data_IF_895997765183
#
_entry.id   IF_895997765183
#
_cell.length_a   1.000
_cell.length_b   1.000
_cell.length_c   1.000
_cell.angle_alpha   90.00
_cell.angle_beta   90.00
_cell.angle_gamma   90.00
#
_symmetry.space_group_name_H-M   'P 1'
#
loop_
_entity.id
_entity.type
_entity.pdbx_description
1 polymer ?
#
# COMPACT_ATOMS: atom_id res chain seq x y z
N UNK A 1 -10.24 20.30 14.10
CA UNK A 1 -9.25 19.70 14.54
C UNK A 1 -9.10 18.67 13.26
N UNK A 2 -8.33 18.62 12.15
CA UNK A 2 -8.49 17.48 11.50
C UNK A 2 -8.00 15.75 11.55
N UNK A 3 -9.14 15.25 10.87
CA UNK A 3 -8.20 13.88 11.70
C UNK A 3 -8.99 13.11 12.54
N UNK A 4 -10.03 13.89 13.22
CA UNK A 4 -10.48 13.38 14.89
C UNK A 4 -10.97 12.41 14.82
N UNK A 5 -11.70 11.91 13.78
CA UNK A 5 -12.25 10.70 13.88
C UNK A 5 -12.08 9.61 12.83
N UNK A 6 -10.63 9.70 12.48
CA UNK A 6 -9.78 9.00 11.17
C UNK A 6 -8.78 8.02 11.67
N UNK A 7 -8.78 6.90 11.85
CA UNK A 7 -7.78 5.99 12.12
C UNK A 7 -6.50 5.86 11.25
N UNK A 8 -5.46 6.43 11.12
CA UNK A 8 -4.29 6.34 9.93
C UNK A 8 -3.89 5.04 10.04
N UNK A 9 -3.09 4.76 9.43
CA UNK A 9 -2.51 3.70 9.39
C UNK A 9 -1.33 3.60 7.93
N UNK A 10 -0.20 3.72 8.03
CA UNK A 10 0.96 3.73 6.88
C UNK A 10 2.02 2.12 6.79
N UNK A 11 2.20 2.76 5.35
CA UNK A 11 3.24 1.62 4.99
C UNK A 11 4.24 1.77 3.86
N UNK A 12 5.24 1.35 3.59
CA UNK A 12 6.05 1.40 2.46
C UNK A 12 6.31 0.19 1.82
N UNK A 13 6.25 0.68 0.32
CA UNK A 13 6.58 -0.37 -0.70
C UNK A 13 7.53 0.28 -1.10
N UNK A 14 9.36 -0.37 -1.39
CA UNK A 14 10.18 -0.16 -1.70
C UNK A 14 10.98 -1.54 -2.15
N UNK A 15 11.62 -1.27 -3.20
CA UNK A 15 12.35 -2.58 -3.70
C UNK A 15 13.58 -2.84 -2.85
N UNK A 16 13.63 -4.05 -2.45
CA UNK A 16 14.61 -4.66 -1.52
C UNK A 16 14.12 -5.52 -0.53
N UNK A 17 15.05 -6.57 -0.31
CA UNK A 17 14.81 -7.49 0.59
C UNK A 17 13.51 -8.02 1.10
N UNK A 18 12.75 -7.56 1.22
CA UNK A 18 11.35 -8.08 1.50
C UNK A 18 10.14 -8.80 0.06
N UNK A 19 9.60 -10.04 0.80
CA UNK A 19 8.98 -10.68 0.14
C UNK A 19 7.55 -10.05 -0.06
N UNK A 20 6.84 -10.18 -1.56
CA UNK A 20 5.78 -9.61 -1.65
C UNK A 20 4.75 -9.91 -1.04
N UNK A 21 4.97 -11.64 -0.75
CA UNK A 21 3.80 -12.38 0.37
C UNK A 21 3.20 -11.64 1.10
N UNK A 22 4.56 -11.17 1.72
CA UNK A 22 4.21 -10.50 3.58
C UNK A 22 3.96 -8.87 3.44
N UNK A 23 4.15 -8.34 1.93
CA UNK A 23 3.43 -6.71 2.16
C UNK A 23 2.46 -7.13 1.44
N UNK A 24 2.02 -8.15 0.30
CA UNK A 24 0.40 -8.14 0.60
C UNK A 24 -0.48 -8.50 1.17
N UNK A 25 -0.34 -9.09 2.36
CA UNK A 25 -1.64 -9.13 3.45
C UNK A 25 -1.59 -8.14 4.21
N UNK A 26 -0.46 -6.97 4.13
CA UNK A 26 -0.55 -5.67 5.12
C UNK A 26 -0.90 -4.51 4.38
N UNK A 27 -0.81 -4.22 3.07
CA UNK A 27 -1.12 -3.46 2.20
C UNK A 27 -2.38 -3.13 2.38
N UNK A 28 -3.71 -4.44 2.25
CA UNK A 28 -5.01 -3.65 2.01
C UNK A 28 -5.83 -3.21 3.38
N UNK A 29 -4.64 -3.43 4.50
CA UNK A 29 -5.31 -2.24 5.87
C UNK A 29 -4.78 -1.40 5.87
N UNK A 30 -4.04 -0.73 4.72
CA UNK A 30 -3.21 0.71 4.93
C UNK A 30 -3.84 1.86 4.06
N UNK A 31 -3.96 2.86 4.53
CA UNK A 31 -4.69 4.21 3.95
C UNK A 31 -3.48 5.09 3.82
N UNK A 32 -2.28 5.12 4.22
CA UNK A 32 -1.46 6.34 3.75
C UNK A 32 -0.25 5.02 3.57
N UNK A 33 0.12 4.81 2.16
CA UNK A 33 0.65 4.03 0.94
C UNK A 33 2.22 5.03 0.90
N UNK A 34 3.43 4.73 1.01
CA UNK A 34 4.43 5.35 0.70
C UNK A 34 5.39 4.61 -0.05
N UNK A 35 5.28 4.74 -1.49
CA UNK A 35 6.29 3.66 -2.06
C UNK A 35 6.98 4.20 -3.65
N UNK A 36 8.14 3.28 -3.74
CA UNK A 36 9.00 3.28 -5.27
C UNK A 36 7.82 2.89 -6.60
N UNK A 37 7.92 3.93 -7.69
CA UNK A 37 7.00 3.74 -8.85
C UNK A 37 6.72 1.82 -9.20
N UNK A 38 8.34 1.39 -9.20
CA UNK A 38 8.35 0.11 -10.04
C UNK A 38 7.80 -0.91 -8.99
N UNK A 39 8.13 -0.80 -7.30
CA UNK A 39 7.12 -1.39 -6.84
C UNK A 39 5.59 -1.63 -6.08
N UNK A 40 5.31 0.11 -6.47
CA UNK A 40 3.43 0.01 -6.72
C UNK A 40 3.69 -0.76 -7.73
N UNK A 41 4.09 -0.66 -9.06
CA UNK A 41 3.41 -1.48 -10.31
C UNK A 41 2.97 -2.95 -10.25
N UNK A 42 4.27 -3.76 -9.51
CA UNK A 42 3.91 -4.74 -8.96
C UNK A 42 3.09 -5.52 -8.32
N UNK A 43 2.51 -4.92 -7.21
CA UNK A 43 1.75 -5.02 -6.41
C UNK A 43 0.05 -4.38 -6.91
N UNK A 44 0.12 -3.53 -8.28
CA UNK A 44 -0.95 -3.21 -8.66
C UNK A 44 -1.20 -4.79 -9.60
N UNK A 45 -0.21 -5.60 -9.96
CA UNK A 45 -0.41 -6.52 -11.16
C UNK A 45 -0.37 -7.87 -10.45
N UNK A 46 0.23 -8.30 -8.87
CA UNK A 46 0.61 -9.04 -8.62
C UNK A 46 -0.65 -9.19 -6.83
N UNK A 47 -1.01 -8.59 -6.72
CA UNK A 47 -1.74 -8.65 -5.25
C UNK A 47 -3.56 -8.29 -5.59
N UNK A 48 -4.04 -9.38 -5.64
CA UNK A 48 -5.42 -9.50 -5.16
C UNK A 48 -6.30 -8.34 -4.46
N UNK A 49 -7.26 -7.41 -4.89
CA UNK A 49 -8.11 -6.68 -4.40
C UNK A 49 -7.29 -5.09 -4.41
N UNK A 50 -5.88 -5.11 -4.80
CA UNK A 50 -5.56 -3.52 -4.43
C UNK A 50 -6.13 -3.02 -5.49
N UNK A 51 -6.92 -2.07 -5.00
CA UNK A 51 -8.11 -1.13 -6.05
C UNK A 51 -7.36 -0.01 -5.78
N UNK A 52 -6.37 0.70 -6.77
CA UNK A 52 -6.32 2.03 -7.15
C UNK A 52 -7.42 3.01 -8.10
N UNK A 53 -8.32 2.39 -7.63
CA UNK A 53 -9.43 3.28 -8.51
C UNK A 53 -10.12 4.44 -7.63
N UNK A 54 -9.91 5.23 -6.16
CA UNK A 54 -9.73 6.27 -5.94
C UNK A 54 -8.96 7.05 -5.24
N UNK A 55 -7.25 6.45 -6.29
CA UNK A 55 -5.96 7.62 -6.30
C UNK A 55 -6.65 8.67 -7.03
N UNK A 56 -6.55 9.47 -6.39
CA UNK A 56 -7.08 11.34 -6.86
C UNK A 56 -5.75 11.68 -7.20
#
# INVERSE_FOLDING_TARGET
MVGKYHGFSAGRLIGGSKSVDIEKERVNGINILVCTPGRLLQHMDETPNFDCSQLQ
#
